data_IF_853973789383
#
_entry.id   IF_853973789383
#
_cell.length_a   1.000
_cell.length_b   1.000
_cell.length_c   1.000
_cell.angle_alpha   90.00
_cell.angle_beta   90.00
_cell.angle_gamma   90.00
#
_symmetry.space_group_name_H-M   'P 1'
#
loop_
_entity.id
_entity.type
_entity.pdbx_description
1 polymer ?
#
# COMPACT_ATOMS: atom_id res chain seq x y z
N UNK A 1 -14.91 -9.99 -14.07
CA UNK A 1 -14.51 -9.93 -12.71
C UNK A 1 -12.91 -9.57 -12.38
N UNK A 2 -11.66 -8.64 -11.97
CA UNK A 2 -10.81 -8.10 -12.17
C UNK A 2 -9.81 -9.50 -11.54
N UNK A 3 -10.07 -9.60 -10.29
CA UNK A 3 -9.73 -10.42 -9.50
C UNK A 3 -10.51 -11.69 -9.24
N UNK A 4 -10.63 -12.75 -9.97
CA UNK A 4 -11.96 -13.74 -9.55
C UNK A 4 -12.00 -14.55 -8.37
N UNK A 5 -10.29 -15.06 -8.40
CA UNK A 5 -9.79 -15.32 -7.14
C UNK A 5 -10.33 -15.65 -5.55
N UNK A 6 -10.32 -13.95 -5.84
CA UNK A 6 -10.12 -12.72 -4.69
C UNK A 6 -10.89 -13.17 -3.51
N UNK A 7 -12.20 -13.81 -3.60
CA UNK A 7 -12.57 -14.32 -2.49
C UNK A 7 -11.99 -15.36 -1.63
N UNK A 8 -11.43 -16.35 -2.87
CA UNK A 8 -10.76 -17.62 -1.79
C UNK A 8 -9.53 -17.77 -1.75
N UNK A 9 -8.96 -17.32 -2.38
CA UNK A 9 -7.29 -17.43 -2.47
C UNK A 9 -7.03 -16.04 -1.54
N UNK A 10 -5.90 -16.18 -1.09
CA UNK A 10 -4.99 -14.81 -0.25
C UNK A 10 -4.13 -14.62 -1.48
N UNK A 11 -4.16 -13.41 -1.85
CA UNK A 11 -3.58 -12.52 -2.84
C UNK A 11 -1.89 -12.33 -2.60
N UNK A 12 -1.34 -12.51 -3.04
CA UNK A 12 -0.23 -11.77 -3.72
C UNK A 12 0.35 -10.58 -3.90
N UNK A 13 1.36 -9.60 -3.84
CA UNK A 13 2.13 -8.85 -4.69
C UNK A 13 2.00 -9.52 -5.86
N UNK A 14 2.95 -10.23 -6.33
CA UNK A 14 2.72 -10.75 -7.59
C UNK A 14 1.55 -11.20 -8.57
N UNK A 15 0.29 -11.27 -7.88
CA UNK A 15 -0.93 -11.35 -8.33
C UNK A 15 -1.37 -10.09 -8.66
N UNK A 16 -0.81 -9.25 -8.12
CA UNK A 16 -1.40 -7.81 -8.37
C UNK A 16 -0.18 -6.75 -9.24
N UNK A 17 0.54 -7.45 -9.79
CA UNK A 17 2.06 -6.75 -10.26
C UNK A 17 1.11 -6.26 -11.92
N UNK A 18 0.56 -7.10 -12.75
CA UNK A 18 0.56 -6.41 -13.72
C UNK A 18 -0.43 -5.11 -13.94
N UNK A 19 -1.29 -5.15 -12.44
CA UNK A 19 -2.25 -4.25 -12.79
C UNK A 19 -1.93 -2.62 -12.21
N UNK A 20 -3.00 -1.71 -13.46
CA UNK A 20 -2.53 -0.40 -12.97
C UNK A 20 -3.14 -0.09 -12.14
N UNK A 21 -2.96 1.51 -11.45
CA UNK A 21 -3.32 2.41 -10.14
C UNK A 21 -5.33 1.85 -10.82
N UNK A 22 -5.82 2.11 -11.88
CA UNK A 22 -7.15 2.29 -11.40
C UNK A 22 -7.50 0.85 -12.04
N UNK A 23 -7.01 0.10 -12.19
CA UNK A 23 -7.18 -1.26 -12.04
C UNK A 23 -7.61 -2.06 -10.74
N UNK A 24 -6.05 -1.14 -9.93
CA UNK A 24 -6.45 -1.85 -8.47
C UNK A 24 -7.91 -1.15 -7.24
N UNK A 25 -7.67 0.23 -7.96
CA UNK A 25 -9.12 0.77 -7.52
C UNK A 25 -10.20 0.16 -7.49
N UNK A 26 -10.60 -0.29 -9.19
CA UNK A 26 -11.52 -1.27 -9.28
C UNK A 26 -12.03 -2.36 -8.88
N UNK A 27 -10.53 -2.95 -8.89
CA UNK A 27 -10.62 -4.59 -8.42
C UNK A 27 -11.13 -4.62 -6.53
N UNK A 28 -10.89 -3.58 -6.10
CA UNK A 28 -10.81 -3.24 -4.92
C UNK A 28 -12.33 -3.12 -4.41
N UNK A 29 -13.06 -1.81 -5.18
CA UNK A 29 -14.32 -1.75 -5.51
C UNK A 29 -15.20 -2.84 -5.81
N UNK A 30 -14.78 -3.74 -6.55
CA UNK A 30 -14.89 -5.19 -7.04
C UNK A 30 -15.87 -6.05 -5.93
N UNK A 31 -14.83 -6.08 -4.96
CA UNK A 31 -15.24 -6.37 -3.67
C UNK A 31 -16.15 -6.50 -2.96
N UNK A 32 -16.30 -4.87 -2.59
CA UNK A 32 -17.21 -4.49 -2.03
C UNK A 32 -18.47 -4.94 -3.07
N UNK A 33 -18.58 -4.48 -4.26
CA UNK A 33 -20.06 -4.79 -5.49
C UNK A 33 -20.77 -6.05 -5.26
N UNK A 34 -19.94 -6.89 -5.42
CA UNK A 34 -20.24 -8.60 -5.10
C UNK A 34 -20.94 -8.47 -3.82
N UNK A 35 -21.05 -7.67 -3.16
CA UNK A 35 -22.18 -8.23 -2.19
C UNK A 35 -23.39 -6.66 -2.26
N UNK A 36 -23.09 -6.07 -3.09
CA UNK A 36 -24.57 -5.29 -3.34
C UNK A 36 -24.01 -3.94 -2.54
N UNK A 37 -23.06 -2.89 -2.70
CA UNK A 37 -22.24 -2.26 -2.26
C UNK A 37 -23.27 -1.11 -2.76
N UNK A 38 -23.79 -0.20 -2.23
CA UNK A 38 -24.21 0.73 -3.04
C UNK A 38 -23.15 1.76 -3.44
N UNK A 39 -23.24 2.27 -4.28
CA UNK A 39 -22.27 3.28 -4.81
C UNK A 39 -23.03 4.95 -4.91
N UNK A 40 -22.37 5.56 -4.86
CA UNK A 40 -22.88 7.00 -4.90
C UNK A 40 -23.18 7.17 -6.47
N UNK A 41 -25.04 7.74 -7.29
CA UNK A 41 -25.44 7.57 -8.41
C UNK A 41 -25.08 8.34 -9.02
N UNK A 42 -23.89 9.20 -8.94
CA UNK A 42 -23.25 9.92 -9.73
C UNK A 42 -21.56 9.68 -9.93
N UNK A 43 -21.16 9.02 -9.14
CA UNK A 43 -19.91 8.35 -9.40
C UNK A 43 -19.33 7.71 -10.82
N UNK A 44 -18.28 7.73 -10.97
CA UNK A 44 -17.98 7.04 -12.39
C UNK A 44 -18.18 5.40 -11.62
N UNK A 45 -17.77 4.77 -10.30
CA UNK A 45 -17.91 3.54 -10.04
C UNK A 45 -19.02 3.37 -10.47
N UNK A 46 -20.45 3.75 -9.78
CA UNK A 46 -21.56 3.49 -9.66
C UNK A 46 -22.45 3.57 -11.38
N UNK A 47 -21.53 3.85 -12.40
CA UNK A 47 -22.12 3.81 -13.54
C UNK A 47 -21.15 2.45 -14.05
N UNK A 48 -20.32 2.17 -13.50
CA UNK A 48 -19.46 1.13 -13.93
C UNK A 48 -20.26 -0.12 -13.10
N UNK A 49 -20.47 -0.13 -12.26
CA UNK A 49 -20.79 -1.59 -12.11
C UNK A 49 -22.65 -1.55 -12.11
N UNK A 50 -22.86 -0.89 -12.29
CA UNK A 50 -24.34 -0.49 -12.70
C UNK A 50 -24.28 -1.51 -14.28
N UNK A 51 -23.34 -1.30 -15.28
CA UNK A 51 -22.90 -1.63 -16.65
C UNK A 51 -22.80 -3.38 -16.27
N UNK A 52 -22.76 -4.08 -15.51
CA UNK A 52 -22.24 -5.23 -15.15
C UNK A 52 -23.52 -5.94 -14.81
N UNK A 53 -23.84 -7.45 -15.97
CA UNK A 53 -25.25 -8.08 -15.50
C UNK A 53 -25.13 -8.41 -14.03
N UNK A 54 -23.44 -9.49 -13.84
CA UNK A 54 -23.67 -9.72 -12.33
C UNK A 54 -24.08 -8.81 -11.04
N UNK A 55 -23.69 -7.33 -10.85
CA UNK A 55 -24.04 -6.65 -10.08
C UNK A 55 -25.24 -5.71 -9.98
N UNK A 56 -25.70 -6.46 -8.63
CA UNK A 56 -27.45 -6.08 -7.76
C UNK A 56 -26.94 -5.11 -6.64
N UNK A 57 -27.32 -4.12 -6.22
CA UNK A 57 -27.49 -3.20 -5.47
C UNK A 57 -27.92 -3.57 -4.13
N UNK A 58 -27.53 -3.45 -3.12
CA UNK A 58 -28.63 -4.08 -1.93
C UNK A 58 -28.82 -3.19 -1.22
N UNK A 59 -29.54 -2.85 -0.49
CA UNK A 59 -29.95 -1.34 0.25
C UNK A 59 -29.77 -1.54 1.67
N UNK A 60 -29.68 -3.10 2.02
CA UNK A 60 -28.97 -3.70 3.29
C UNK A 60 -28.14 -4.15 3.54
N UNK A 61 -27.21 -3.43 2.76
CA UNK A 61 -25.71 -3.65 2.58
C UNK A 61 -25.32 -3.60 3.88
N UNK A 62 -24.61 -4.79 5.14
CA UNK A 62 -23.28 -4.28 6.14
C UNK A 62 -22.36 -4.68 5.28
N UNK A 63 -21.13 -3.76 5.98
CA UNK A 63 -19.89 -4.25 5.65
C UNK A 63 -19.06 -5.70 6.15
N UNK A 64 -20.42 -6.54 7.29
CA UNK A 64 -19.82 -7.77 7.72
C UNK A 64 -19.99 -8.87 7.13
N UNK A 65 -19.84 -8.70 5.90
CA UNK A 65 -20.31 -9.72 4.88
C UNK A 65 -18.89 -10.34 3.76
N UNK A 66 -17.73 -9.83 4.58
CA UNK A 66 -16.55 -10.28 3.98
C UNK A 66 -15.78 -11.13 4.61
N UNK A 67 -15.24 -12.50 4.27
CA UNK A 67 -14.02 -13.10 5.06
C UNK A 67 -13.13 -12.32 5.14
N UNK A 68 -12.01 -13.19 6.20
CA UNK A 68 -10.96 -12.45 6.63
C UNK A 68 -10.01 -12.43 5.28
N UNK A 69 -10.07 -13.59 4.52
CA UNK A 69 -9.29 -13.75 3.13
C UNK A 69 -9.80 -12.01 2.36
N UNK A 70 -11.15 -12.08 2.13
CA UNK A 70 -11.28 -10.36 1.27
C UNK A 70 -10.42 -9.19 2.01
N UNK A 71 -11.06 -9.69 3.46
CA UNK A 71 -10.65 -8.39 4.30
C UNK A 71 -9.11 -7.86 4.09
N UNK A 72 -8.11 -8.75 4.34
CA UNK A 72 -6.42 -9.24 3.72
C UNK A 72 -6.53 -8.53 2.47
N UNK A 73 -7.40 -9.13 1.23
CA UNK A 73 -7.22 -9.22 0.13
C UNK A 73 -7.23 -7.33 -0.22
N UNK A 74 -8.48 -6.79 -0.21
CA UNK A 74 -8.83 -5.60 0.01
C UNK A 74 -7.54 -4.83 0.75
N UNK A 75 -7.18 -4.93 2.11
CA UNK A 75 -5.95 -3.93 2.25
C UNK A 75 -5.08 -4.32 1.46
N UNK A 76 -4.34 -5.27 1.33
CA UNK A 76 -3.22 -5.51 0.31
C UNK A 76 -3.08 -4.73 -0.90
N UNK A 77 -4.42 -4.64 -1.52
CA UNK A 77 -4.62 -4.27 -2.94
C UNK A 77 -4.85 -2.43 -2.33
N UNK A 78 -5.32 -1.92 -1.67
CA UNK A 78 -5.41 -0.60 -1.06
C UNK A 78 -3.94 0.23 -0.74
N UNK A 79 -3.43 -0.70 0.09
CA UNK A 79 -1.53 -0.56 0.10
C UNK A 79 -1.11 -0.64 -1.15
N UNK A 80 -0.95 -1.16 -1.90
CA UNK A 80 -0.22 -1.35 -3.27
C UNK A 80 -1.02 -0.21 -4.44
N UNK A 81 -2.30 -0.14 -4.17
CA UNK A 81 -2.58 1.11 -5.13
C UNK A 81 -2.32 2.69 -4.46
N UNK A 82 -2.15 2.64 -3.14
CA UNK A 82 -1.37 3.72 -2.34
C UNK A 82 0.21 4.19 -2.81
N UNK A 83 1.05 3.06 -2.71
CA UNK A 83 2.16 3.42 -3.33
C UNK A 83 2.50 3.83 -4.65
N UNK A 84 1.66 3.00 -5.54
CA UNK A 84 1.77 3.18 -6.74
C UNK A 84 1.13 4.38 -7.45
N UNK A 85 0.19 4.89 -6.91
CA UNK A 85 -0.31 6.46 -6.93
C UNK A 85 0.93 7.45 -6.65
N UNK A 86 1.29 6.91 -5.44
CA UNK A 86 2.01 8.06 -4.69
C UNK A 86 3.29 7.90 -5.70
N UNK A 87 4.20 7.32 -5.89
CA UNK A 87 5.18 7.01 -6.90
C UNK A 87 4.72 7.46 -8.18
N UNK A 88 3.57 7.58 -9.41
CA UNK A 88 3.27 8.11 -10.28
C UNK A 88 2.86 9.52 -9.98
N UNK A 89 2.68 10.26 -8.88
CA UNK A 89 2.23 11.25 -8.37
C UNK A 89 3.42 12.57 -8.41
N UNK A 90 3.89 11.91 -7.44
CA UNK A 90 5.51 12.81 -7.15
C UNK A 90 6.73 12.69 -7.85
N UNK A 91 7.66 13.13 -8.04
CA UNK A 91 9.13 13.41 -7.95
C UNK A 91 9.63 12.43 -7.83
N UNK A 92 10.53 11.85 -8.30
CA UNK A 92 11.73 10.31 -8.06
C UNK A 92 12.46 11.25 -6.61
N UNK A 93 12.51 10.70 -5.40
CA UNK A 93 13.71 11.16 -4.52
C UNK A 93 15.26 10.76 -5.03
N UNK A 94 15.95 12.65 -5.23
CA UNK A 94 16.91 12.06 -5.35
C UNK A 94 18.14 11.79 -4.77
N UNK A 95 17.94 12.02 -3.48
CA UNK A 95 18.70 12.22 -1.88
C UNK A 95 18.97 10.78 -1.30
N UNK A 96 19.92 10.54 -1.06
CA UNK A 96 20.25 9.08 -0.65
C UNK A 96 19.48 8.42 0.62
N UNK A 97 19.06 9.54 1.07
CA UNK A 97 17.79 9.08 2.40
C UNK A 97 17.17 10.28 2.68
N UNK A 98 16.01 9.84 3.08
CA UNK A 98 14.74 11.04 3.66
C UNK A 98 15.28 11.19 4.72
N UNK A 99 15.68 10.10 5.78
CA UNK A 99 15.92 10.21 7.43
C UNK A 99 17.61 9.53 7.63
N UNK A 100 18.60 10.22 6.96
CA UNK A 100 19.98 9.87 7.07
C UNK A 100 20.53 9.29 8.69
N UNK A 101 19.51 9.82 9.85
CA UNK A 101 20.45 9.81 11.01
C UNK A 101 19.08 8.68 11.48
N UNK A 102 17.67 8.10 10.96
CA UNK A 102 16.51 7.75 11.83
C UNK A 102 17.06 6.59 12.74
N UNK A 103 18.22 5.82 12.12
CA UNK A 103 18.46 4.52 12.86
C UNK A 103 19.61 5.44 14.34
N UNK A 104 19.28 6.37 14.59
CA UNK A 104 20.41 6.76 16.08
C UNK A 104 19.64 8.58 16.51
N UNK A 105 18.91 9.00 15.85
CA UNK A 105 17.73 9.76 16.07
C UNK A 105 16.36 9.86 16.15
N UNK A 106 15.16 10.31 17.33
CA UNK A 106 14.26 10.06 17.61
C UNK A 106 13.81 11.01 16.48
N UNK A 107 12.40 10.60 15.48
CA UNK A 107 11.63 11.64 14.60
C UNK A 107 10.81 12.14 15.44
N UNK A 108 10.46 13.48 14.98
CA UNK A 108 9.03 13.99 15.83
C UNK A 108 8.00 14.18 14.76
N UNK A 109 6.53 14.34 15.26
CA UNK A 109 5.15 14.28 14.03
C UNK A 109 6.11 15.52 13.60
N UNK A 110 6.75 16.23 14.23
CA UNK A 110 6.98 17.91 13.25
C UNK A 110 7.73 17.12 11.44
N UNK A 111 8.83 16.43 12.17
CA UNK A 111 9.56 15.99 10.99
C UNK A 111 8.81 15.14 9.75
N UNK A 112 7.84 14.64 10.09
CA UNK A 112 7.08 13.63 9.31
C UNK A 112 5.70 14.09 8.77
N UNK A 113 5.44 15.39 9.24
CA UNK A 113 4.37 15.77 8.77
C UNK A 113 4.13 17.11 7.58
N UNK A 114 5.63 17.46 7.07
CA UNK A 114 6.09 18.01 6.37
C UNK A 114 6.33 17.33 4.55
N UNK A 115 6.40 15.80 5.05
CA UNK A 115 6.62 14.83 3.90
C UNK A 115 5.55 14.67 3.24
N UNK A 116 5.83 14.71 1.95
CA UNK A 116 4.67 13.92 0.52
C UNK A 116 4.40 12.21 0.85
N UNK A 117 3.35 11.59 0.18
CA UNK A 117 3.00 10.62 0.58
C UNK A 117 4.40 9.06 -0.04
N UNK A 118 4.59 9.79 -1.42
CA UNK A 118 6.15 9.14 -1.63
C UNK A 118 7.15 9.17 -0.66
N UNK A 119 7.86 10.29 0.25
CA UNK A 119 8.56 10.39 0.90
C UNK A 119 8.19 9.67 1.97
N UNK A 120 7.06 9.74 2.76
CA UNK A 120 6.70 8.72 4.00
C UNK A 120 6.51 7.55 3.37
N UNK A 121 6.16 6.78 2.32
CA UNK A 121 6.11 5.58 1.93
C UNK A 121 8.12 4.78 1.75
N UNK A 122 9.01 6.00 1.32
CA UNK A 122 9.96 5.65 1.68
C UNK A 122 11.11 5.65 2.38
N UNK A 123 10.73 6.78 3.55
CA UNK A 123 11.22 6.93 4.63
C UNK A 123 10.81 5.59 5.58
N UNK A 124 9.63 4.97 5.67
CA UNK A 124 8.96 4.15 6.20
C UNK A 124 9.99 2.71 5.76
N UNK A 125 10.14 2.53 4.52
CA UNK A 125 10.88 1.17 3.87
C UNK A 125 12.51 1.56 3.84
N UNK A 126 13.12 2.85 4.22
CA UNK A 126 14.44 3.20 4.07
C UNK A 126 15.00 2.07 5.30
N UNK A 127 14.36 2.02 6.70
CA UNK A 127 14.73 1.65 7.24
C UNK A 127 14.76 0.13 7.02
N UNK A 128 13.80 -0.45 6.52
CA UNK A 128 13.93 -2.17 6.31
C UNK A 128 15.07 -2.05 4.77
N UNK A 129 15.00 -0.87 4.66
CA UNK A 129 15.94 -1.16 3.14
C UNK A 129 18.05 -1.21 3.46
N UNK A 130 17.96 -0.63 5.04
CA UNK A 130 19.25 -0.57 5.46
C UNK A 130 19.78 -1.90 6.36
N UNK A 131 18.60 -2.59 5.99
CA UNK A 131 19.14 -3.98 6.84
C UNK A 131 18.75 -4.85 5.39
N UNK A 132 19.13 -4.44 3.99
CA UNK A 132 19.03 -5.83 3.28
C UNK A 132 17.82 -5.61 2.50
N UNK A 133 16.57 -5.76 3.43
CA UNK A 133 15.08 -5.99 3.31
C UNK A 133 14.91 -6.07 1.25
N UNK A 134 14.37 -7.16 0.68
CA UNK A 134 14.19 -7.45 -0.57
C UNK A 134 12.53 -6.92 -0.85
N UNK A 135 12.04 -6.53 -1.15
CA UNK A 135 11.19 -5.42 -1.67
C UNK A 135 10.01 -6.07 -2.89
N UNK A 136 8.86 -6.66 -2.66
CA UNK A 136 8.07 -7.35 -3.26
C UNK A 136 7.46 -6.44 -4.39
N UNK A 137 7.30 -4.90 -4.42
CA UNK A 137 6.56 -4.05 -4.95
C UNK A 137 7.93 -3.22 -5.26
N UNK A 138 7.20 -3.33 -6.32
CA UNK A 138 8.66 -2.91 -8.37
C UNK A 138 9.11 -1.58 -7.68
N UNK A 139 8.21 -0.96 -7.65
CA UNK A 139 8.54 0.68 -7.10
C UNK A 139 9.37 1.17 -6.28
N UNK A 140 9.34 0.33 -5.19
CA UNK A 140 10.36 0.26 -3.35
C UNK A 140 11.03 -0.67 -4.36
N UNK A 141 11.67 -1.61 -4.53
CA UNK A 141 12.79 -2.00 -5.30
C UNK A 141 13.99 -1.46 -6.20
N UNK A 142 12.89 -0.61 -7.22
CA UNK A 142 13.60 0.45 -8.31
C UNK A 142 13.88 1.02 -7.64
N UNK A 143 13.11 1.97 -6.23
CA UNK A 143 13.61 2.86 -5.65
C UNK A 143 15.13 2.69 -4.63
N UNK A 144 15.18 1.02 -3.96
CA UNK A 144 16.14 1.18 -3.41
C UNK A 144 17.05 0.78 -4.20
N UNK A 145 17.15 -0.29 -5.27
CA UNK A 145 18.66 -0.46 -6.59
C UNK A 145 18.79 0.88 -6.94
N UNK A 146 18.11 1.95 -6.91
CA UNK A 146 19.04 3.17 -7.75
C UNK A 146 19.97 4.01 -6.77
N UNK A 147 20.02 3.11 -5.40
CA UNK A 147 20.82 3.62 -4.21
C UNK A 147 22.41 2.95 -3.78
N UNK A 148 23.40 3.41 -4.12
CA UNK A 148 24.58 2.81 -4.00
C UNK A 148 24.82 2.46 -2.26
N UNK A 149 24.14 2.93 -1.65
CA UNK A 149 24.25 2.37 -0.19
C UNK A 149 23.31 0.58 -0.37
N UNK A 150 22.24 0.57 -0.27
CA UNK A 150 21.45 -0.61 -0.55
C UNK A 150 22.06 -1.84 -1.24
N UNK A 151 22.10 -3.33 0.03
CA UNK A 151 22.30 -3.88 -0.98
C UNK A 151 21.52 -5.40 -0.16
N UNK A 152 21.05 -5.43 -1.77
CA UNK A 152 19.89 -7.17 -1.86
C UNK A 152 20.13 -8.15 -0.65
N UNK A 153 19.55 -8.64 -0.07
CA UNK A 153 19.91 -9.57 0.46
C UNK A 153 18.58 -10.12 0.24
N UNK A 154 19.20 -11.31 -0.30
CA UNK A 154 18.37 -12.34 -1.04
C UNK A 154 17.16 -13.03 -0.28
N UNK A 155 17.41 -13.30 1.13
CA UNK A 155 17.08 -14.37 2.24
C UNK A 155 16.80 -13.17 3.28
N UNK A 156 16.27 -11.92 3.12
CA UNK A 156 15.69 -11.61 4.56
C UNK A 156 15.04 -12.01 5.47
N UNK A 157 15.62 -12.84 6.55
CA UNK A 157 14.96 -13.11 7.43
C UNK A 157 14.02 -12.35 8.14
N UNK A 158 12.41 -13.05 7.75
CA UNK A 158 11.37 -12.14 8.86
C UNK A 158 11.83 -11.74 10.36
N UNK A 159 12.87 -11.88 10.81
CA UNK A 159 13.98 -11.59 12.07
C UNK A 159 14.15 -10.74 12.07
N UNK A 160 14.23 -9.69 11.69
CA UNK A 160 14.83 -7.81 11.36
C UNK A 160 14.66 -7.54 12.79
N UNK A 161 15.46 -7.28 13.94
CA UNK A 161 15.61 -6.64 14.76
C UNK A 161 16.23 -5.66 14.81
N UNK A 162 15.09 -4.17 14.68
CA UNK A 162 14.99 -3.09 15.30
C UNK A 162 15.46 -2.47 16.41
N UNK A 163 16.82 -1.49 16.32
CA UNK A 163 17.12 -0.94 17.74
C UNK A 163 15.45 -0.33 18.28
N UNK A 164 15.64 -0.10 19.40
CA UNK A 164 14.46 0.70 20.04
C UNK A 164 13.86 2.15 19.18
N UNK A 165 15.00 2.82 18.76
CA UNK A 165 14.83 4.41 17.99
C UNK A 165 14.61 4.26 16.75
N UNK A 166 14.83 2.84 16.06
CA UNK A 166 14.11 2.97 14.94
C UNK A 166 12.80 1.69 14.70
N UNK A 167 12.49 1.49 16.13
CA UNK A 167 11.21 0.76 16.04
C UNK A 167 9.77 2.17 16.38
N UNK A 168 10.70 2.72 17.27
CA UNK A 168 10.10 4.22 17.78
C UNK A 168 9.74 5.24 16.46
N UNK A 169 10.86 4.89 15.47
CA UNK A 169 10.67 5.93 13.87
C UNK A 169 9.52 5.91 13.53
N UNK A 170 9.79 4.41 13.22
CA UNK A 170 8.58 3.22 12.29
C UNK A 170 7.74 3.91 12.70
N UNK A 171 7.22 3.98 13.87
CA UNK A 171 5.75 3.71 14.72
C UNK A 171 5.22 5.65 14.08
N UNK A 172 6.01 6.64 14.61
CA UNK A 172 5.95 7.81 13.94
C UNK A 172 5.85 7.96 12.21
N UNK A 173 6.58 7.25 11.53
CA UNK A 173 6.03 7.43 10.12
C UNK A 173 4.78 7.04 9.80
N UNK A 174 4.99 5.74 10.32
CA UNK A 174 3.39 4.98 9.70
C UNK A 174 2.09 5.45 10.18
N UNK A 175 2.32 6.22 11.84
CA UNK A 175 0.97 6.64 12.26
C UNK A 175 0.72 7.98 11.17
N UNK A 176 1.85 8.78 10.75
CA UNK A 176 1.14 9.98 9.75
C UNK A 176 1.02 9.08 8.07
N UNK A 177 1.63 8.73 7.73
CA UNK A 177 1.09 7.56 6.47
C UNK A 177 0.11 7.28 6.65
N UNK A 178 -0.84 6.57 7.78
CA UNK A 178 -1.87 5.67 7.81
C UNK A 178 -3.15 6.96 7.40
N UNK A 179 -2.71 7.75 8.63
CA UNK A 179 -3.71 9.04 8.96
C UNK A 179 -4.40 9.71 7.56
N UNK A 180 -3.25 9.63 5.78
CA UNK A 180 -3.28 10.02 4.78
C UNK A 180 -4.45 9.05 3.86
N UNK A 181 -4.25 7.57 4.37
CA UNK A 181 -4.86 6.44 3.12
C UNK A 181 -6.19 6.24 4.10
N UNK A 182 -7.08 7.20 3.45
CA UNK A 182 -8.74 7.11 3.63
C UNK A 182 -9.28 6.10 2.69
#
# INVERSE_FOLDING_TARGET
>A
FILPQSKTKKLTYSDLNSLSVEELFIARNEMFARYGYVFDDNSNLAKFFKSKEWYSSNSNYSGDLYSEIEEDNCNLIKALEFVRASANFYPPISSDFVFPNSNSVLLSSSDVSSLNNWELIIATNEIYARYGYRFSISELQDHFNSKSWYVNITNPSNDIVFSDIEDANLKTIVKEKDSRVK
#
